data_IF_885609884184
#
_entry.id   IF_885609884184
#
_cell.length_a   1.000
_cell.length_b   1.000
_cell.length_c   1.000
_cell.angle_alpha   90.00
_cell.angle_beta   90.00
_cell.angle_gamma   90.00
#
_symmetry.space_group_name_H-M   'P 1'
#
loop_
_entity.id
_entity.type
_entity.pdbx_description
1 polymer ?
#
# COMPACT_ATOMS: atom_id res chain seq x y z
N UNK A 1 -11.14 -31.25 3.38
CA UNK A 1 -10.52 -29.49 2.72
C UNK A 1 -9.20 -29.34 2.94
N UNK A 2 -8.17 -28.84 2.73
CA UNK A 2 -7.10 -28.64 3.07
C UNK A 2 -7.03 -27.39 3.08
N UNK A 3 -6.46 -26.79 4.10
CA UNK A 3 -6.77 -25.54 4.15
C UNK A 3 -5.42 -24.10 3.06
N UNK A 4 -6.26 -23.86 2.06
CA UNK A 4 -5.35 -23.34 1.15
C UNK A 4 -3.75 -22.65 2.60
N UNK A 5 -2.87 -22.33 2.49
CA UNK A 5 -1.97 -21.91 3.22
C UNK A 5 -1.83 -20.26 3.33
N UNK A 6 -2.03 -19.59 4.33
CA UNK A 6 -2.11 -18.14 4.34
C UNK A 6 -1.06 -17.36 3.81
N UNK A 7 -0.12 -17.76 3.25
CA UNK A 7 0.82 -17.71 2.78
C UNK A 7 1.37 -18.39 2.03
N UNK A 8 1.76 -17.99 0.36
CA UNK A 8 2.67 -18.13 -0.38
C UNK A 8 3.46 -17.51 -1.16
N UNK A 9 4.90 -18.14 -1.06
CA UNK A 9 6.34 -17.74 -1.61
C UNK A 9 6.20 -18.69 -3.05
N UNK A 10 5.15 -18.64 -4.15
CA UNK A 10 5.01 -19.50 -5.14
C UNK A 10 6.56 -19.05 -5.98
N UNK A 11 6.48 -20.00 -6.94
CA UNK A 11 7.85 -19.76 -8.22
C UNK A 11 7.57 -18.69 -9.03
N UNK A 12 6.07 -17.50 -9.04
CA UNK A 12 6.08 -16.75 -9.41
C UNK A 12 6.77 -14.93 -9.23
N UNK A 13 7.33 -14.78 -10.61
CA UNK A 13 8.48 -14.08 -10.49
C UNK A 13 7.68 -12.70 -11.32
N UNK A 14 7.60 -11.40 -10.59
CA UNK A 14 7.43 -10.05 -10.80
C UNK A 14 8.55 -9.40 -11.84
N UNK A 15 7.86 -8.82 -12.72
CA UNK A 15 9.33 -7.92 -13.09
C UNK A 15 8.79 -6.58 -13.14
N UNK A 16 9.88 -5.78 -12.22
CA UNK A 16 9.74 -4.01 -11.94
C UNK A 16 10.78 -3.15 -11.73
N UNK A 17 10.49 -2.16 -12.39
CA UNK A 17 11.82 -1.52 -12.40
C UNK A 17 12.92 -1.84 -12.73
N UNK A 18 13.21 -3.01 -13.75
CA UNK A 18 14.29 -3.65 -14.74
C UNK A 18 14.37 -4.97 -13.69
N UNK A 19 13.47 -5.13 -12.50
CA UNK A 19 14.49 -6.27 -11.65
C UNK A 19 12.99 -7.43 -11.73
N UNK A 20 13.69 -8.29 -11.41
CA UNK A 20 13.04 -9.66 -11.41
C UNK A 20 12.54 -9.57 -9.62
N UNK A 21 11.58 -10.08 -8.97
CA UNK A 21 11.34 -10.53 -7.74
C UNK A 21 10.24 -11.63 -7.07
N UNK A 22 10.71 -12.11 -6.52
CA UNK A 22 10.03 -13.09 -5.88
C UNK A 22 8.14 -12.59 -5.61
N UNK A 23 7.38 -13.59 -5.47
CA UNK A 23 5.66 -12.72 -5.45
C UNK A 23 5.19 -13.40 -4.51
N UNK A 24 5.49 -12.61 -3.11
CA UNK A 24 4.51 -13.05 -1.86
C UNK A 24 3.23 -12.88 -2.03
N UNK A 25 2.39 -14.11 -1.91
CA UNK A 25 0.69 -13.99 -2.33
C UNK A 25 0.20 -14.30 -0.51
N UNK A 26 -0.44 -13.44 0.06
CA UNK A 26 -1.16 -13.06 1.63
C UNK A 26 -2.88 -13.90 1.08
N UNK A 27 -3.22 -14.75 1.75
CA UNK A 27 -4.36 -15.47 1.33
C UNK A 27 -4.82 -15.40 2.76
N UNK A 28 -5.19 -14.03 3.60
CA UNK A 28 -5.49 -13.26 4.89
C UNK A 28 -6.71 -13.51 4.49
N UNK A 29 -7.14 -14.12 6.01
CA UNK A 29 -9.16 -14.18 6.00
C UNK A 29 -9.34 -12.65 5.55
N UNK A 30 -10.76 -12.70 6.17
CA UNK A 30 -12.09 -11.25 5.61
C UNK A 30 -11.29 -10.59 7.06
N UNK A 31 -10.55 -9.66 6.66
CA UNK A 31 -9.67 -8.73 7.48
C UNK A 31 -10.85 -7.52 7.84
N UNK A 32 -11.25 -7.34 9.19
CA UNK A 32 -12.32 -6.27 9.58
C UNK A 32 -11.48 -4.43 9.08
N UNK A 33 -12.25 -4.28 8.01
CA UNK A 33 -11.65 -3.69 7.19
C UNK A 33 -12.80 -2.55 6.94
N UNK A 34 -12.56 -1.35 7.20
CA UNK A 34 -13.51 -0.14 6.98
C UNK A 34 -13.25 0.83 5.58
N UNK A 35 -13.85 1.72 4.93
CA UNK A 35 -13.17 2.70 3.80
C UNK A 35 -14.26 3.80 4.97
N UNK A 36 -14.26 3.87 6.05
CA UNK A 36 -15.14 5.30 6.66
C UNK A 36 -14.22 6.38 6.92
N UNK A 37 -12.48 6.00 7.14
CA UNK A 37 -11.64 6.56 7.12
C UNK A 37 -10.90 7.19 5.86
N UNK A 38 -11.07 6.55 4.80
CA UNK A 38 -11.05 7.37 3.20
C UNK A 38 -10.72 8.99 2.96
N UNK A 39 -10.17 9.40 2.45
CA UNK A 39 -10.16 10.74 1.88
C UNK A 39 -11.28 11.15 0.91
N UNK A 40 -12.10 12.11 0.78
CA UNK A 40 -13.23 12.01 0.07
C UNK A 40 -12.88 13.18 -1.02
N UNK A 41 -11.82 13.63 -0.90
CA UNK A 41 -11.07 14.85 -2.09
C UNK A 41 -10.39 13.88 -3.07
N UNK A 42 -10.90 13.07 -3.87
CA UNK A 42 -10.35 11.90 -4.76
C UNK A 42 -10.31 12.91 -5.98
N UNK A 43 -10.24 13.46 -6.44
CA UNK A 43 -10.41 14.36 -7.56
C UNK A 43 -9.54 15.71 -7.83
N UNK A 44 -8.54 15.93 -9.46
CA UNK A 44 -7.80 16.75 -9.65
C UNK A 44 -8.82 17.73 -9.32
N UNK A 45 -8.45 19.25 -8.75
CA UNK A 45 -8.94 20.51 -8.43
C UNK A 45 -9.24 21.48 -9.57
N UNK A 46 -8.50 21.03 -10.72
CA UNK A 46 -8.10 21.79 -11.75
C UNK A 46 -9.35 22.68 -12.01
N UNK A 47 -10.57 22.70 -12.16
CA UNK A 47 -11.72 23.17 -12.67
C UNK A 47 -12.47 24.32 -12.18
N UNK A 48 -11.69 24.85 -11.04
CA UNK A 48 -12.37 26.31 -10.35
C UNK A 48 -10.74 26.88 -9.35
N UNK A 49 -9.87 26.94 -9.64
CA UNK A 49 -8.83 27.06 -8.87
C UNK A 49 -8.26 28.67 -9.38
N UNK A 50 -7.80 29.50 -8.37
CA UNK A 50 -7.01 30.68 -8.64
C UNK A 50 -5.07 30.53 -8.66
N UNK A 51 -4.69 31.07 -9.08
CA UNK A 51 -3.11 31.42 -8.92
C UNK A 51 -3.13 31.77 -7.84
N UNK A 52 -1.79 31.65 -6.65
CA UNK A 52 -1.48 31.24 -5.37
C UNK A 52 -2.61 30.56 -4.59
N UNK A 53 -3.70 29.59 -4.97
CA UNK A 53 -4.82 28.87 -4.29
C UNK A 53 -3.68 27.30 -3.96
N UNK A 54 -3.43 27.04 -2.86
CA UNK A 54 -3.26 25.72 -1.90
C UNK A 54 -4.44 25.02 -2.24
N UNK A 55 -3.42 23.47 -2.93
CA UNK A 55 -4.51 22.75 -2.90
C UNK A 55 -3.95 21.40 -2.10
N UNK A 56 -4.77 20.25 -1.58
CA UNK A 56 -4.55 19.11 -1.56
C UNK A 56 -5.92 18.03 -2.20
N UNK A 57 -5.85 17.25 -2.47
CA UNK A 57 -6.11 15.77 -3.27
C UNK A 57 -5.54 14.60 -2.96
N UNK A 58 -6.05 14.06 -3.00
CA UNK A 58 -5.83 12.61 -3.11
C UNK A 58 -5.72 11.73 -4.47
N UNK A 59 -4.95 10.69 -4.97
CA UNK A 59 -5.06 10.30 -6.08
C UNK A 59 -5.59 8.51 -5.41
N UNK A 60 -6.32 7.93 -5.64
CA UNK A 60 -6.31 6.49 -5.12
C UNK A 60 -5.94 5.42 -5.78
N UNK A 61 -4.95 4.78 -5.42
CA UNK A 61 -4.33 3.47 -6.08
C UNK A 61 -3.32 3.65 -7.59
N UNK A 62 -2.55 4.89 -7.24
CA UNK A 62 -1.75 4.91 -8.06
C UNK A 62 -0.47 3.86 -8.22
N UNK A 63 -0.53 3.15 -9.47
CA UNK A 63 0.38 2.52 -9.68
C UNK A 63 1.60 2.18 -9.38
N UNK A 64 1.92 3.33 -9.21
CA UNK A 64 3.59 3.63 -9.33
C UNK A 64 4.10 3.48 -7.70
N UNK A 65 3.12 4.47 -6.88
CA UNK A 65 3.40 4.25 -5.31
C UNK A 65 2.61 2.96 -4.53
N UNK A 66 1.70 2.10 -5.76
CA UNK A 66 1.28 0.82 -4.81
C UNK A 66 2.42 -0.19 -5.12
N UNK A 67 2.83 -0.16 -6.40
CA UNK A 67 4.23 -0.90 -6.79
C UNK A 67 5.04 -0.64 -5.88
N UNK A 68 5.61 0.48 -5.43
CA UNK A 68 6.54 0.80 -4.71
C UNK A 68 6.06 0.17 -3.41
N UNK A 69 5.14 0.61 -2.56
CA UNK A 69 4.71 -0.20 -1.56
C UNK A 69 5.04 -1.67 -1.26
N UNK A 70 4.02 -2.21 -2.52
CA UNK A 70 4.11 -3.46 -2.52
C UNK A 70 5.42 -4.45 -2.31
N UNK A 71 6.58 -3.92 -3.10
CA UNK A 71 7.85 -3.74 -2.89
C UNK A 71 8.34 -3.54 -1.32
N UNK A 72 8.55 -2.63 -1.09
CA UNK A 72 9.09 -2.23 0.47
C UNK A 72 8.44 -3.19 1.84
N UNK A 73 6.98 -3.77 1.36
CA UNK A 73 6.69 -4.88 2.45
C UNK A 73 6.51 -5.60 2.23
N UNK A 74 6.97 -6.42 1.17
CA UNK A 74 7.17 -7.67 0.70
C UNK A 74 8.51 -8.23 1.09
N UNK A 75 9.32 -7.11 0.50
CA UNK A 75 10.80 -7.17 1.79
C UNK A 75 10.92 -7.41 2.48
N UNK A 76 10.21 -6.60 3.43
CA UNK A 76 9.73 -6.74 5.03
C UNK A 76 9.30 -7.77 5.94
N UNK A 77 8.65 -8.39 5.06
CA UNK A 77 8.03 -9.87 5.75
C UNK A 77 8.52 -10.50 5.36
N UNK A 78 9.06 -10.65 4.42
CA UNK A 78 10.38 -11.91 4.24
C UNK A 78 11.11 -11.66 4.85
N UNK A 79 11.84 -10.38 5.32
CA UNK A 79 13.04 -10.47 6.43
C UNK A 79 12.33 -10.90 7.82
N UNK A 80 11.04 -10.11 8.42
CA UNK A 80 10.67 -10.54 9.29
C UNK A 80 10.06 -12.55 9.53
N UNK A 81 9.86 -12.98 8.57
CA UNK A 81 9.40 -14.59 8.31
C UNK A 81 10.63 -15.25 8.28
N UNK A 82 11.89 -14.76 8.19
CA UNK A 82 13.12 -15.00 8.10
C UNK A 82 13.62 -15.80 6.94
N UNK A 83 12.54 -15.59 5.93
CA UNK A 83 13.52 -15.66 4.18
C UNK A 83 14.69 -14.89 4.28
N UNK A 84 16.28 -15.40 4.98
CA UNK A 84 17.50 -15.12 4.38
C UNK A 84 17.81 -15.35 3.08
N UNK A 85 18.01 -14.22 2.29
CA UNK A 85 18.66 -14.32 0.98
C UNK A 85 18.94 -12.94 0.15
N UNK A 86 19.87 -13.10 -0.90
CA UNK A 86 20.04 -11.60 -1.80
C UNK A 86 18.82 -11.60 -2.79
N UNK A 87 17.69 -12.78 -2.48
CA UNK A 87 16.18 -12.43 -3.72
C UNK A 87 15.39 -11.14 -2.75
N UNK A 88 15.05 -9.93 -4.05
CA UNK A 88 14.48 -8.91 -3.88
C UNK A 88 12.83 -10.13 -4.14
N UNK A 89 12.13 -9.19 -2.54
CA UNK A 89 10.54 -9.73 -2.91
C UNK A 89 9.62 -8.47 -3.25
N UNK A 90 8.37 -9.30 -3.51
CA UNK A 90 7.55 -8.23 -3.39
C UNK A 90 5.95 -8.91 -2.89
N UNK A 91 4.92 -8.25 -2.21
CA UNK A 91 3.67 -8.63 -2.33
C UNK A 91 2.99 -8.71 -3.90
N UNK A 92 1.93 -9.89 -4.13
CA UNK A 92 1.29 -9.85 -5.01
C UNK A 92 -0.06 -8.79 -5.12
N UNK A 93 -0.33 -8.58 -4.05
CA UNK A 93 -1.47 -7.36 -3.95
C UNK A 93 -1.34 -6.89 -2.42
N UNK A 94 -2.04 -5.62 -2.28
CA UNK A 94 -2.41 -5.20 -1.21
C UNK A 94 -3.23 -5.95 -0.56
N UNK A 95 -2.61 -6.20 0.96
CA UNK A 95 -3.89 -6.81 1.93
C UNK A 95 -5.46 -6.11 1.34
N UNK A 96 -6.74 -7.44 1.45
CA UNK A 96 -7.93 -7.48 1.24
C UNK A 96 -8.46 -5.98 2.01
N UNK A 97 -8.93 -5.60 1.76
CA UNK A 97 -9.88 -3.61 1.82
C UNK A 97 -8.49 -2.78 2.25
N UNK A 98 -7.38 -2.66 2.13
CA UNK A 98 -6.85 -1.71 2.13
C UNK A 98 -6.68 -0.99 0.71
N UNK A 99 -6.36 -0.15 0.81
CA UNK A 99 -6.33 0.82 -0.09
C UNK A 99 -4.91 1.77 -0.42
N UNK A 100 -4.79 2.02 -0.89
CA UNK A 100 -3.18 3.36 -1.15
C UNK A 100 -3.89 4.20 -1.21
N UNK A 101 -3.76 5.56 -1.03
CA UNK A 101 -3.87 7.21 -1.36
C UNK A 101 -2.97 7.74 -1.14
N UNK A 102 -2.62 8.40 -2.44
CA UNK A 102 -1.14 9.02 -2.49
C UNK A 102 -2.08 10.99 -2.59
N UNK A 103 -1.35 11.36 -0.94
CA UNK A 103 -1.84 12.96 -0.74
C UNK A 103 -0.57 13.79 -1.84
N UNK A 104 -1.51 14.53 -2.75
CA UNK A 104 -0.95 15.68 -3.69
C UNK A 104 -1.02 17.32 -2.86
N UNK A 105 0.00 17.76 -2.34
CA UNK A 105 -0.09 19.29 -2.00
C UNK A 105 0.46 19.57 -3.45
N UNK A 106 0.06 21.08 -3.34
CA UNK A 106 0.71 22.09 -4.07
C UNK A 106 -0.46 22.79 -4.12
N UNK A 107 0.37 24.42 -5.22
CA UNK A 107 -0.47 25.23 -5.61
C UNK A 107 -0.68 26.09 -6.90
N UNK A 108 -1.37 26.66 -7.36
CA UNK A 108 -1.62 27.06 -8.68
C UNK A 108 -0.63 28.36 -8.86
N UNK A 109 0.20 28.37 -10.35
CA UNK A 109 0.91 29.00 -10.68
C UNK A 109 0.52 30.70 -11.16
N UNK A 110 1.44 31.35 -11.39
CA UNK A 110 0.57 32.62 -11.95
C UNK A 110 0.17 31.99 -13.06
N UNK A 111 0.46 31.37 -14.19
CA UNK A 111 -0.25 30.98 -15.35
C UNK A 111 -1.34 29.88 -15.26
N UNK A 112 -1.98 29.59 -13.93
CA UNK A 112 -3.29 28.69 -13.47
C UNK A 112 -2.72 27.24 -13.49
N UNK A 113 -1.42 26.83 -13.71
CA UNK A 113 -1.27 25.14 -13.42
C UNK A 113 -1.16 25.04 -12.24
N UNK A 114 -1.30 23.84 -11.80
CA UNK A 114 -1.25 22.98 -10.64
C UNK A 114 0.08 22.72 -10.15
N UNK A 115 0.97 22.67 -9.65
CA UNK A 115 2.46 22.79 -9.24
C UNK A 115 2.37 22.06 -8.05
N UNK A 116 2.60 20.31 -8.35
CA UNK A 116 2.72 19.58 -7.16
C UNK A 116 4.03 20.02 -6.34
N UNK A 117 4.02 20.70 -4.65
CA UNK A 117 5.44 20.75 -3.89
C UNK A 117 5.79 19.74 -2.65
N UNK A 118 4.28 18.45 -2.71
CA UNK A 118 4.49 17.40 -1.53
C UNK A 118 3.61 16.38 -1.97
N UNK A 119 4.25 15.28 -2.12
CA UNK A 119 3.31 13.75 -2.69
C UNK A 119 3.62 12.71 -1.21
N UNK A 120 2.46 12.52 -0.49
CA UNK A 120 2.73 11.32 0.35
C UNK A 120 1.50 10.22 0.35
N UNK A 121 2.42 9.54 0.38
CA UNK A 121 1.24 7.71 0.21
C UNK A 121 0.74 7.48 1.93
N UNK A 122 -0.09 7.17 1.83
CA UNK A 122 -0.81 6.91 3.16
C UNK A 122 -2.01 5.00 2.64
N UNK A 123 -1.45 4.32 3.56
CA UNK A 123 -2.49 2.98 3.48
C UNK A 123 -3.92 3.09 4.31
N UNK A 124 -4.56 3.19 3.82
CA UNK A 124 -6.01 3.29 4.22
C UNK A 124 -6.73 2.10 4.66
N UNK A 125 -7.58 1.77 5.41
CA UNK A 125 -8.22 0.48 5.46
C UNK A 125 -8.65 -0.57 7.25
N UNK A 126 -7.60 0.06 7.66
CA UNK A 126 -7.83 -0.41 9.38
C UNK A 126 -9.68 -0.21 9.80
N UNK A 127 -9.60 -0.87 10.61
CA UNK A 127 -11.30 -0.86 10.94
C UNK A 127 -11.52 0.59 11.87
N UNK A 128 -10.31 1.20 12.56
CA UNK A 128 -10.67 2.17 12.94
C UNK A 128 -10.54 3.61 12.56
N UNK A 129 -10.33 3.61 11.35
CA UNK A 129 -10.19 4.49 10.34
C UNK A 129 -8.92 5.00 10.29
N UNK A 130 -7.72 4.63 11.39
CA UNK A 130 -6.55 5.19 11.44
C UNK A 130 -6.05 5.05 9.83
N UNK A 131 -4.80 5.85 9.44
CA UNK A 131 -4.24 5.45 8.29
C UNK A 131 -2.68 5.04 8.64
N UNK A 132 -2.15 4.04 7.93
CA UNK A 132 -0.68 4.12 8.33
C UNK A 132 0.15 4.60 7.17
N UNK A 133 1.31 5.28 7.85
CA UNK A 133 2.14 6.27 7.13
C UNK A 133 3.36 5.97 6.26
N UNK A 134 3.67 4.14 6.21
CA UNK A 134 4.65 4.29 5.87
C UNK A 134 4.55 2.33 5.98
N UNK A 135 5.37 1.56 4.83
CA UNK A 135 5.33 0.15 5.26
C UNK A 135 5.97 -0.60 6.68
N UNK A 136 6.74 0.41 7.34
CA UNK A 136 7.46 -0.22 8.68
C UNK A 136 6.03 0.18 9.92
N UNK A 137 4.91 1.20 9.62
CA UNK A 137 3.97 1.30 10.44
C UNK A 137 2.99 0.45 10.48
N UNK A 138 2.77 -0.43 9.34
CA UNK A 138 1.69 -1.31 8.97
C UNK A 138 2.54 -2.79 9.48
N UNK A 139 3.64 -3.05 9.43
CA UNK A 139 4.32 -4.03 9.14
C UNK A 139 4.13 -4.89 10.80
N UNK A 140 4.09 -4.22 11.70
CA UNK A 140 3.89 -5.20 12.92
C UNK A 140 2.15 -6.29 13.09
N UNK A 141 1.19 -4.82 12.30
CA UNK A 141 -0.38 -5.01 11.97
C UNK A 141 -0.30 -6.41 10.99
N UNK A 142 0.34 -6.64 9.97
CA UNK A 142 0.20 -7.54 9.12
C UNK A 142 0.88 -8.73 9.33
N UNK A 143 2.08 -8.61 9.90
CA UNK A 143 2.99 -9.64 10.53
C UNK A 143 2.09 -10.44 11.84
N UNK A 144 1.51 -9.69 12.34
CA UNK A 144 0.60 -10.21 13.21
C UNK A 144 -0.58 -10.70 12.84
N UNK A 145 -0.92 -10.30 11.92
CA UNK A 145 -2.04 -11.32 11.23
C UNK A 145 -1.67 -12.36 10.34
N UNK A 146 -0.19 -12.72 9.81
CA UNK A 146 -0.19 -13.90 9.30
C UNK A 146 0.40 -14.63 10.85
N UNK A 147 1.52 -13.95 11.36
CA UNK A 147 1.25 -15.34 12.64
C UNK A 147 0.01 -15.93 13.18
N UNK A 148 -1.06 -15.06 13.44
CA UNK A 148 -1.99 -15.27 14.17
C UNK A 148 -2.75 -16.36 13.58
N UNK A 149 -2.98 -16.34 12.08
CA UNK A 149 -3.32 -17.38 11.32
C UNK A 149 -2.49 -18.25 11.20
N UNK A 150 -1.32 -18.51 10.89
CA UNK A 150 -0.27 -19.63 11.16
C UNK A 150 -0.31 -21.07 12.24
N UNK A 151 -0.41 -19.89 13.02
CA UNK A 151 -0.88 -20.96 14.71
C UNK A 151 -2.17 -21.69 14.46
N UNK A 152 -3.00 -20.83 13.21
CA UNK A 152 -4.37 -21.56 13.43
C UNK A 152 -4.46 -23.33 12.65
N UNK A 153 -2.99 -23.32 12.23
CA UNK A 153 -2.70 -24.63 11.95
C UNK A 153 -2.38 -25.48 12.48
N UNK A 154 -1.93 -25.79 13.77
CA UNK A 154 -1.39 -26.29 14.35
C UNK A 154 -3.22 -27.18 15.35
#
# INVERSE_FOLDING_TARGET
MDKEPIFSAGGAIAYIARKSRHVITLQLPSLETSSDGFPTNIRDPQKSLKPGEKVEWYVRNDTAAVNGYRVKLGDLIAEQLGFRGTEDWMLRDLPPGYVLFTSQRGLVDDKGNLVIERQDSYLYGHKSGARYRSTKEFLPHIVGLILQNTDSLR
#
